data_IF_408403680069
#
_entry.id   IF_408403680069
#
_cell.length_a   1.000
_cell.length_b   1.000
_cell.length_c   1.000
_cell.angle_alpha   90.00
_cell.angle_beta   90.00
_cell.angle_gamma   90.00
#
_symmetry.space_group_name_H-M   'P 1'
#
loop_
_entity.id
_entity.type
_entity.pdbx_description
1 polymer ?
#
# COMPACT_ATOMS: atom_id res chain seq x y z
N UNK A 1 10.36 3.31 7.91
CA UNK A 1 8.86 3.91 7.87
C UNK A 1 7.90 4.37 8.64
N UNK A 2 8.40 4.11 9.90
CA UNK A 2 7.38 4.64 11.11
C UNK A 2 7.10 6.34 11.07
N UNK A 3 8.58 7.26 10.66
CA UNK A 3 8.15 8.53 10.52
C UNK A 3 7.63 8.93 9.50
N UNK A 4 7.47 8.24 8.41
CA UNK A 4 6.69 8.78 7.22
C UNK A 4 5.07 8.51 7.68
N UNK A 5 5.16 7.24 7.72
CA UNK A 5 3.44 7.16 8.50
C UNK A 5 3.08 7.88 9.90
N UNK A 6 3.64 8.50 10.72
CA UNK A 6 3.17 9.52 12.17
C UNK A 6 3.74 10.97 11.35
N UNK A 7 4.14 11.72 10.32
CA UNK A 7 4.32 12.42 9.83
C UNK A 7 2.79 12.31 8.88
N UNK A 8 2.52 11.64 8.12
CA UNK A 8 1.21 11.62 7.16
C UNK A 8 -0.23 11.74 8.09
N UNK A 9 -0.01 10.61 8.85
CA UNK A 9 -0.78 10.81 9.84
C UNK A 9 -1.01 12.22 10.77
N UNK A 10 -0.33 12.78 11.13
CA UNK A 10 -0.09 14.11 11.62
C UNK A 10 -1.05 15.09 10.90
N UNK A 11 -0.82 15.20 9.56
CA UNK A 11 -1.10 16.10 8.59
C UNK A 11 -2.92 15.20 8.26
N UNK A 12 -3.16 13.86 7.95
CA UNK A 12 -4.85 13.34 7.81
C UNK A 12 -5.36 13.75 9.10
N UNK A 13 -4.85 13.96 10.60
CA UNK A 13 -5.72 13.89 11.86
C UNK A 13 -6.18 15.65 12.07
N UNK A 14 -4.84 16.20 11.63
CA UNK A 14 -5.02 18.02 11.39
C UNK A 14 -6.55 18.13 10.76
N UNK A 15 -6.61 17.53 9.42
CA UNK A 15 -7.53 17.88 8.17
C UNK A 15 -8.95 16.96 8.53
N UNK A 16 -8.74 15.75 9.07
CA UNK A 16 -10.03 15.01 9.54
C UNK A 16 -10.41 16.43 10.97
N UNK A 17 -9.85 16.81 11.72
CA UNK A 17 -10.34 16.91 12.96
C UNK A 17 -10.73 18.72 12.63
N UNK A 18 -10.81 19.30 11.65
CA UNK A 18 -10.98 20.60 11.01
C UNK A 18 -12.68 20.30 11.32
N UNK A 19 -13.23 22.11 11.44
CA UNK A 19 -15.05 22.19 11.24
C UNK A 19 -15.47 21.67 10.38
N UNK A 20 -14.77 21.75 9.21
CA UNK A 20 -15.31 21.37 7.62
C UNK A 20 -15.16 19.86 7.94
N UNK A 21 -14.56 18.99 8.10
CA UNK A 21 -14.40 17.72 8.16
C UNK A 21 -14.40 16.77 9.11
N UNK A 22 -15.09 17.18 10.31
CA UNK A 22 -14.71 16.23 11.64
C UNK A 22 -15.59 15.83 11.54
N UNK A 23 -17.09 15.76 11.18
CA UNK A 23 -18.49 15.19 11.35
C UNK A 23 -18.30 14.06 9.99
N UNK A 24 -17.56 14.52 8.90
CA UNK A 24 -17.64 13.34 7.41
C UNK A 24 -16.95 12.34 8.20
N UNK A 25 -17.69 10.74 7.57
CA UNK A 25 -16.92 9.30 7.32
C UNK A 25 -15.08 9.94 6.49
N UNK A 26 -14.32 9.04 7.08
CA UNK A 26 -13.01 9.25 6.77
C UNK A 26 -12.31 8.09 6.35
N UNK A 27 -11.58 8.03 4.85
CA UNK A 27 -11.28 6.85 4.52
C UNK A 27 -9.87 6.80 4.30
N UNK A 28 -8.84 6.04 4.64
CA UNK A 28 -7.54 5.88 4.46
C UNK A 28 -7.45 5.00 3.25
N UNK A 29 -6.84 5.58 1.54
CA UNK A 29 -6.67 4.79 1.22
C UNK A 29 -4.78 4.79 0.82
N UNK A 30 -4.40 3.68 0.47
CA UNK A 30 -2.90 3.38 -0.09
C UNK A 30 -2.51 2.30 -0.95
N UNK A 31 -1.70 2.61 -1.52
CA UNK A 31 -1.06 1.86 -2.66
C UNK A 31 0.33 1.52 -2.64
N UNK A 32 0.46 -0.27 -2.95
CA UNK A 32 1.80 -0.48 -3.26
C UNK A 32 2.43 -0.24 -1.34
N UNK A 33 4.13 0.13 -1.83
CA UNK A 33 4.49 1.20 -0.36
C UNK A 33 3.57 2.14 0.53
N UNK A 34 2.85 2.97 -0.36
CA UNK A 34 1.50 3.34 0.47
C UNK A 34 1.06 2.78 1.26
N UNK A 35 0.62 1.33 0.64
CA UNK A 35 -0.35 0.33 1.41
C UNK A 35 0.02 0.10 2.57
N UNK A 36 1.37 -0.18 2.45
CA UNK A 36 1.80 -0.29 4.02
C UNK A 36 2.28 1.25 5.01
N UNK A 37 2.46 1.76 4.52
CA UNK A 37 2.14 3.64 4.94
C UNK A 37 0.88 3.67 5.62
N UNK A 38 -0.04 2.93 5.10
CA UNK A 38 -1.58 3.48 5.20
C UNK A 38 -1.54 2.08 6.30
N UNK A 39 -1.49 1.39 6.64
CA UNK A 39 -1.62 -0.03 7.32
C UNK A 39 -0.80 1.08 8.61
N UNK A 40 0.68 1.02 8.38
CA UNK A 40 1.02 2.24 9.97
C UNK A 40 0.69 3.36 10.60
N UNK A 41 -0.09 3.88 9.55
CA UNK A 41 -0.97 5.11 9.84
C UNK A 41 -2.08 4.75 10.87
N UNK A 42 -3.04 3.80 10.40
CA UNK A 42 -3.85 2.84 11.08
C UNK A 42 -3.30 2.00 12.34
N UNK A 43 -2.61 1.37 12.63
CA UNK A 43 -1.91 1.48 13.96
C UNK A 43 -1.26 2.01 14.74
N UNK A 44 -0.65 3.47 14.38
CA UNK A 44 -0.73 4.76 15.24
C UNK A 44 -2.14 5.10 15.15
N UNK A 45 -3.25 4.88 14.94
CA UNK A 45 -4.67 5.96 15.08
C UNK A 45 -4.95 5.21 16.32
N UNK A 46 -6.30 6.47 17.14
CA UNK A 46 -6.38 6.06 17.78
C UNK A 46 -7.60 5.16 16.87
N UNK A 47 -8.57 4.10 18.09
CA UNK A 47 -9.60 3.10 17.08
C UNK A 47 -10.75 4.83 17.11
N UNK A 48 -11.87 4.17 16.03
CA UNK A 48 -12.64 4.80 15.15
C UNK A 48 -12.00 5.99 14.62
N UNK A 49 -11.10 6.25 14.46
CA UNK A 49 -10.20 7.67 13.88
C UNK A 49 -10.06 7.13 11.98
N UNK A 50 -11.17 6.26 11.69
CA UNK A 50 -11.23 6.05 10.17
C UNK A 50 -12.04 4.90 10.10
N UNK A 51 -13.06 5.25 8.93
CA UNK A 51 -14.62 4.41 8.58
C UNK A 51 -13.91 3.61 8.09
N UNK A 52 -12.91 3.84 7.23
CA UNK A 52 -12.81 2.35 6.51
C UNK A 52 -10.89 2.86 5.80
N UNK A 53 -10.54 1.82 5.75
CA UNK A 53 -9.61 1.45 5.28
C UNK A 53 -9.66 1.13 3.30
N UNK A 54 -8.61 1.22 2.40
CA UNK A 54 -8.84 0.92 1.39
C UNK A 54 -7.40 0.53 0.81
N UNK A 55 -6.70 -0.40 -0.18
CA UNK A 55 -5.58 -0.95 -0.37
C UNK A 55 -5.11 -1.63 -1.83
N UNK A 56 -5.35 -0.84 -2.75
CA UNK A 56 -4.73 -1.35 -3.60
C UNK A 56 -3.25 -2.01 -4.08
N UNK A 57 -3.06 -3.43 -4.19
CA UNK A 57 -1.73 -4.11 -4.39
C UNK A 57 -1.38 -3.30 -3.87
N UNK A 58 -1.32 -3.86 -2.38
CA UNK A 58 -0.82 -3.61 -1.02
C UNK A 58 0.66 -4.14 -0.55
N UNK A 59 1.83 -3.46 -0.60
CA UNK A 59 3.13 -4.14 -0.24
C UNK A 59 3.44 -4.71 1.65
N UNK A 60 2.45 -6.25 1.39
CA UNK A 60 2.65 -6.40 3.08
C UNK A 60 3.22 -7.51 2.78
N UNK A 61 3.70 -8.32 1.78
CA UNK A 61 4.47 -9.14 1.69
C UNK A 61 5.04 -8.63 0.29
N UNK A 62 6.90 -8.76 0.91
CA UNK A 62 7.67 -9.05 -0.08
C UNK A 62 7.61 -9.94 -1.05
N UNK A 63 7.91 -9.82 -1.92
CA UNK A 63 7.90 -11.00 -3.03
C UNK A 63 9.41 -11.66 -2.97
N UNK A 64 9.56 -12.61 -3.13
CA UNK A 64 10.81 -13.76 -2.83
C UNK A 64 11.98 -13.26 -3.83
N UNK A 65 11.71 -12.86 -4.62
CA UNK A 65 12.55 -12.68 -5.69
C UNK A 65 13.23 -11.16 -5.37
N UNK A 66 12.52 -9.94 -4.92
CA UNK A 66 12.61 -8.93 -4.12
C UNK A 66 13.28 -9.05 -2.83
N UNK A 67 13.39 -9.98 -1.92
CA UNK A 67 13.75 -10.18 -0.52
C UNK A 67 14.94 -10.47 -0.82
N UNK A 68 15.69 -9.19 -0.35
CA UNK A 68 17.04 -9.45 0.01
C UNK A 68 17.99 -10.41 0.64
N UNK A 69 18.49 -11.09 0.43
CA UNK A 69 19.60 -12.11 0.80
C UNK A 69 20.02 -11.47 2.51
N UNK A 70 19.50 -12.48 3.53
CA UNK A 70 19.49 -12.20 4.80
C UNK A 70 20.97 -11.69 5.55
N UNK A 71 21.85 -12.74 4.57
CA UNK A 71 23.10 -12.03 4.78
C UNK A 71 23.42 -11.17 4.05
N UNK A 72 23.14 -10.69 2.88
CA UNK A 72 23.64 -9.56 2.63
C UNK A 72 23.39 -8.35 3.22
N UNK A 73 22.43 -8.07 4.10
CA UNK A 73 21.76 -7.23 4.71
C UNK A 73 21.98 -7.26 6.10
N UNK A 74 22.45 -8.18 6.81
CA UNK A 74 23.32 -8.43 7.38
C UNK A 74 24.88 -7.59 7.67
N UNK A 75 25.39 -8.00 6.54
CA UNK A 75 26.79 -7.54 6.16
C UNK A 75 26.61 -5.88 5.78
N UNK A 76 25.63 -5.40 5.75
CA UNK A 76 25.64 -3.82 4.82
C UNK A 76 25.02 -3.47 6.32
N UNK A 77 24.63 -3.67 7.48
CA UNK A 77 24.38 -3.76 8.45
C UNK A 77 25.44 -3.30 9.71
N UNK A 78 26.89 -4.45 9.96
CA UNK A 78 27.91 -3.96 9.83
C UNK A 78 28.54 -2.76 9.44
N UNK A 79 28.29 -2.11 8.62
CA UNK A 79 29.05 -0.62 7.93
C UNK A 79 27.75 0.26 9.19
N UNK A 80 27.24 0.11 9.80
CA UNK A 80 26.86 0.83 11.28
C UNK A 80 25.63 2.14 10.15
N UNK A 81 25.06 1.80 9.00
CA UNK A 81 23.66 2.72 8.58
C UNK A 81 24.53 3.86 7.44
N UNK A 82 26.15 3.58 7.49
CA UNK A 82 27.13 3.98 6.38
C UNK A 82 26.46 3.55 4.72
N UNK A 83 25.95 2.66 4.80
CA UNK A 83 25.95 1.79 3.59
C UNK A 83 24.12 2.03 3.07
N UNK A 84 22.94 2.66 4.28
CA UNK A 84 21.71 2.53 4.31
C UNK A 84 21.03 3.26 3.26
N UNK A 85 21.89 4.79 2.25
CA UNK A 85 21.80 5.19 1.25
C UNK A 85 22.38 4.55 0.12
N UNK A 86 23.19 3.46 0.06
CA UNK A 86 23.64 3.19 -1.56
C UNK A 86 22.38 2.35 -2.12
N UNK A 87 22.19 2.78 -3.26
CA UNK A 87 21.72 2.71 -4.78
C UNK A 87 22.16 1.50 -4.88
N UNK A 88 22.18 0.39 -4.44
CA UNK A 88 23.23 -0.74 -5.09
C UNK A 88 22.41 -2.41 -4.67
N UNK A 89 20.71 -1.86 -4.61
CA UNK A 89 19.90 -3.24 -4.28
C UNK A 89 19.73 -4.04 -5.88
N UNK A 90 19.33 -4.93 -6.41
CA UNK A 90 18.95 -5.15 -7.50
C UNK A 90 17.93 -4.36 -8.05
N UNK A 91 17.82 -3.84 -9.12
CA UNK A 91 16.83 -3.11 -10.02
C UNK A 91 16.11 -4.90 -10.73
N UNK A 92 15.01 -4.66 -10.56
CA UNK A 92 13.97 -5.56 -11.11
C UNK A 92 13.21 -5.39 -12.03
N UNK A 93 13.23 -3.63 -12.52
CA UNK A 93 12.68 -3.01 -13.75
C UNK A 93 11.02 -3.30 -13.34
N UNK A 94 10.99 -2.88 -12.22
CA UNK A 94 9.35 -2.86 -11.84
C UNK A 94 8.93 -2.49 -12.42
N UNK A 95 8.74 -1.02 -13.56
CA UNK A 95 7.87 -0.15 -13.88
C UNK A 95 7.21 -0.95 -15.16
N UNK A 96 8.05 -1.82 -15.94
CA UNK A 96 7.00 -2.96 -16.89
C UNK A 96 6.26 -3.78 -16.39
N UNK A 97 6.51 -4.45 -15.26
CA UNK A 97 5.51 -5.07 -14.95
C UNK A 97 4.61 -4.51 -13.27
N UNK A 98 4.46 -2.80 -13.63
CA UNK A 98 3.39 -2.67 -12.66
C UNK A 98 2.64 -2.06 -13.87
N UNK A 99 2.24 -1.65 -14.66
CA UNK A 99 1.75 -0.93 -15.84
C UNK A 99 1.69 -1.69 -16.90
N UNK A 100 0.61 -1.97 -17.32
CA UNK A 100 -0.01 -2.79 -18.50
C UNK A 100 -0.15 -2.10 -19.75
N UNK A 101 -1.11 -0.45 -19.63
CA UNK A 101 -1.05 -0.05 -21.11
C UNK A 101 0.06 0.44 -21.15
N UNK A 102 0.36 0.56 -22.74
CA UNK A 102 1.74 1.19 -23.30
C UNK A 102 1.65 2.68 -23.45
N UNK A 103 0.71 3.12 -23.14
CA UNK A 103 0.25 4.90 -23.66
C UNK A 103 0.65 5.26 -21.79
N UNK A 104 0.28 4.77 -20.57
CA UNK A 104 0.42 4.91 -19.33
C UNK A 104 1.72 4.48 -18.74
N UNK A 105 2.29 3.64 -19.42
CA UNK A 105 3.68 3.09 -19.78
C UNK A 105 4.71 4.51 -19.99
N UNK A 106 4.23 4.81 -21.35
CA UNK A 106 4.95 5.93 -21.38
C UNK A 106 4.78 7.28 -20.75
N UNK A 107 4.06 7.36 -19.83
CA UNK A 107 3.58 8.69 -19.34
C UNK A 107 4.30 9.12 -17.93
N UNK A 108 4.40 7.00 -17.36
CA UNK A 108 5.05 7.10 -16.07
C UNK A 108 6.40 7.01 -16.44
N UNK A 109 7.15 6.50 -17.37
CA UNK A 109 8.51 6.38 -17.77
C UNK A 109 9.13 7.87 -18.39
N UNK A 110 8.37 8.98 -18.72
CA UNK A 110 8.64 10.12 -19.10
C UNK A 110 8.75 11.14 -17.66
N UNK A 111 8.10 10.56 -16.59
CA UNK A 111 7.93 11.40 -14.99
C UNK A 111 9.50 12.01 -14.55
N UNK A 112 9.78 13.29 -14.47
CA UNK A 112 11.36 13.83 -14.32
C UNK A 112 10.98 14.25 -12.73
N UNK A 113 9.78 13.50 -12.36
CA UNK A 113 10.20 13.35 -10.46
C UNK A 113 10.32 12.09 -10.08
N UNK A 114 9.95 11.05 -10.79
CA UNK A 114 10.49 9.72 -10.38
C UNK A 114 12.08 9.13 -10.54
N UNK A 115 11.94 8.58 -8.95
CA UNK A 115 13.25 8.33 -8.82
C UNK A 115 13.32 6.94 -9.82
N UNK A 116 14.90 6.97 -10.68
CA UNK A 116 15.09 6.30 -11.87
C UNK A 116 16.15 5.12 -10.70
N UNK A 117 16.84 5.23 -9.90
CA UNK A 117 18.23 4.62 -9.23
C UNK A 117 17.94 3.36 -8.88
N UNK A 118 18.80 1.92 -8.90
CA UNK A 118 18.19 0.88 -7.63
C UNK A 118 18.13 1.24 -6.58
N UNK A 119 17.18 0.68 -6.11
CA UNK A 119 16.57 0.38 -4.40
C UNK A 119 17.88 0.66 -3.85
N UNK A 120 17.56 1.71 -2.70
CA UNK A 120 18.33 1.95 -1.66
C UNK A 120 18.62 0.61 -0.65
N UNK A 121 19.66 0.24 0.13
CA UNK A 121 19.82 -0.95 0.95
C UNK A 121 19.13 -0.17 2.55
N UNK A 122 18.71 0.83 2.50
CA UNK A 122 17.97 0.70 3.72
C UNK A 122 16.52 1.11 3.85
N UNK A 123 16.39 1.30 2.36
CA UNK A 123 15.02 1.11 2.40
C UNK A 123 14.69 -0.60 2.23
N UNK A 124 15.41 -1.19 1.44
CA UNK A 124 15.08 -2.70 1.15
C UNK A 124 14.94 -3.25 2.39
N UNK A 125 15.52 -2.84 3.97
CA UNK A 125 15.92 -3.38 5.05
C UNK A 125 13.99 -2.55 5.55
N UNK A 126 14.28 -1.74 5.71
CA UNK A 126 13.00 -1.25 6.10
C UNK A 126 11.81 -1.68 5.73
N UNK A 127 11.73 -2.07 4.37
CA UNK A 127 10.52 -2.69 3.99
C UNK A 127 10.75 -4.05 4.14
N UNK A 128 11.64 -5.00 4.58
CA UNK A 128 11.57 -6.28 5.07
C UNK A 128 10.81 -6.06 6.63
N UNK A 129 11.40 -5.01 7.31
CA UNK A 129 10.92 -4.84 8.74
C UNK A 129 9.47 -4.53 8.60
N UNK A 130 9.07 -3.65 8.03
CA UNK A 130 7.68 -3.67 8.24
C UNK A 130 6.88 -4.28 7.51
N UNK A 131 6.96 -4.66 6.67
CA UNK A 131 6.23 -5.81 6.08
C UNK A 131 5.84 -7.22 6.93
N UNK A 132 7.23 -7.70 8.03
CA UNK A 132 7.24 -8.97 8.62
C UNK A 132 6.51 -7.97 10.46
N UNK A 133 6.50 -6.87 10.61
CA UNK A 133 5.99 -6.23 11.29
C UNK A 133 4.48 -6.02 11.13
N UNK A 134 3.37 -6.41 9.82
CA UNK A 134 2.46 -5.65 9.20
C UNK A 134 1.73 -7.20 9.62
N UNK A 135 2.31 -8.01 9.34
CA UNK A 135 1.94 -9.30 8.72
C UNK A 135 2.23 -10.00 10.05
N UNK A 136 2.78 -9.85 11.23
CA UNK A 136 2.35 -10.19 12.74
C UNK A 136 1.65 -9.51 13.56
N UNK A 137 0.64 -8.47 12.62
CA UNK A 137 0.00 -7.40 13.50
C UNK A 137 -1.41 -7.52 12.97
N UNK A 138 -1.72 -8.77 11.52
CA UNK A 138 -2.75 -8.46 10.85
C UNK A 138 -4.55 -8.50 11.95
N UNK A 139 -4.47 -9.48 12.67
CA UNK A 139 -5.34 -9.83 13.80
C UNK A 139 -5.59 -8.30 14.55
N UNK A 140 -4.39 -7.20 14.47
CA UNK A 140 -4.63 -6.10 15.24
C UNK A 140 -5.61 -4.99 14.14
N UNK A 141 -5.92 -5.34 12.76
CA UNK A 141 -6.71 -4.83 11.98
C UNK A 141 -8.32 -5.44 12.31
N UNK A 142 -8.92 -4.20 12.64
CA UNK A 142 -10.78 -4.29 13.02
C UNK A 142 -11.38 -3.40 12.49
N UNK A 143 -11.22 -2.32 11.74
CA UNK A 143 -11.82 -1.13 10.75
C UNK A 143 -12.33 -1.99 10.02
N UNK A 144 -13.61 -1.74 9.02
CA UNK A 144 -13.71 -1.98 7.72
C UNK A 144 -12.91 -1.68 6.41
N UNK A 145 -12.78 -2.90 5.85
CA UNK A 145 -11.61 -2.66 4.69
C UNK A 145 -12.13 -3.21 3.36
N UNK A 146 -11.47 -2.59 1.99
CA UNK A 146 -11.60 -3.58 0.88
C UNK A 146 -9.69 -3.29 0.67
N UNK A 147 -9.83 -4.14 0.12
CA UNK A 147 -8.10 -4.41 -0.26
C UNK A 147 -8.70 -5.82 -1.96
N UNK A 148 -7.80 -4.53 -2.70
CA UNK A 148 -8.06 -4.94 -4.39
C UNK A 148 -6.42 -5.63 -4.98
N UNK A 149 -6.84 -6.02 -5.97
CA UNK A 149 -5.45 -6.65 -6.12
C UNK A 149 -5.60 -7.17 -7.39
N UNK A 150 -4.69 -6.94 -8.86
CA UNK A 150 -4.78 -7.74 -10.01
C UNK A 150 -3.67 -9.26 -9.66
N UNK A 151 -3.97 -9.87 -10.56
CA UNK A 151 -3.55 -11.39 -10.50
C UNK A 151 -2.37 -11.54 -11.17
N UNK A 152 -1.95 -10.22 -12.45
CA UNK A 152 -0.82 -10.67 -12.85
C UNK A 152 -0.17 -9.55 -12.63
N UNK A 153 -0.34 -8.69 -11.48
CA UNK A 153 1.04 -7.92 -10.63
C UNK A 153 2.26 -8.61 -10.31
N UNK A 154 3.36 -7.99 -11.09
CA UNK A 154 4.35 -8.22 -10.95
C UNK A 154 5.51 -7.66 -10.41
N UNK A 155 4.67 -7.10 -9.32
CA UNK A 155 5.83 -5.64 -8.61
C UNK A 155 5.51 -6.28 -7.04
N UNK A 156 3.91 -6.35 -6.84
CA UNK A 156 4.04 -7.05 -5.34
C UNK A 156 2.66 -8.13 -5.71
N UNK A 157 2.99 -8.79 -4.27
CA UNK A 157 1.62 -10.23 -4.82
C UNK A 157 0.48 -10.43 -4.18
N UNK A 158 -0.81 -11.27 -4.86
CA UNK A 158 -1.78 -10.83 -4.21
C UNK A 158 -2.14 -11.73 -2.66
N UNK A 159 -1.34 -12.05 -2.45
CA UNK A 159 -0.96 -13.23 -1.20
C UNK A 159 -1.05 -11.84 0.02
N UNK A 160 -0.50 -11.33 -0.52
CA UNK A 160 -0.39 -10.06 0.83
C UNK A 160 -1.85 -9.76 0.94
N UNK A 161 -2.90 -9.14 -0.20
CA UNK A 161 -4.07 -9.04 -0.14
C UNK A 161 -4.67 -10.13 0.68
N UNK A 162 -4.86 -11.39 -0.14
CA UNK A 162 -5.61 -12.64 0.73
C UNK A 162 -5.04 -12.65 2.64
N UNK A 163 -4.06 -12.53 2.36
CA UNK A 163 -3.45 -12.63 4.01
C UNK A 163 -4.05 -11.90 4.74
N UNK A 164 -3.87 -10.36 4.51
CA UNK A 164 -4.73 -9.36 5.29
C UNK A 164 -6.33 -10.15 5.42
N UNK A 165 -7.08 -10.48 4.25
CA UNK A 165 -8.10 -10.98 4.08
C UNK A 165 -8.22 -12.02 5.24
N UNK A 166 -8.09 -12.74 5.17
CA UNK A 166 -7.85 -13.99 5.81
C UNK A 166 -7.27 -13.81 7.63
N UNK A 167 -6.68 -12.66 7.66
CA UNK A 167 -5.91 -12.95 9.25
C UNK A 167 -6.50 -11.46 10.03
N UNK A 168 -7.03 -10.77 9.23
CA UNK A 168 -7.29 -9.59 9.89
C UNK A 168 -9.34 -9.91 10.90
N UNK A 169 -9.23 -9.69 11.94
CA UNK A 169 -10.43 -9.62 13.08
C UNK A 169 -11.26 -8.58 12.91
N UNK A 170 -11.79 -7.66 11.29
CA UNK A 170 -12.35 -7.33 10.77
C UNK A 170 -13.50 -8.04 10.45
N UNK A 171 -15.14 -7.24 11.04
CA UNK A 171 -16.36 -8.18 10.72
C UNK A 171 -16.90 -7.25 9.16
N UNK A 172 -16.10 -6.60 8.99
CA UNK A 172 -16.44 -5.72 7.61
C UNK A 172 -15.07 -5.94 6.72
N UNK A 173 -15.26 -6.26 5.84
CA UNK A 173 -13.74 -7.09 5.10
C UNK A 173 -14.23 -7.31 3.77
N UNK A 174 -13.66 -7.06 2.76
CA UNK A 174 -13.50 -7.24 0.93
C UNK A 174 -12.39 -7.40 0.57
N UNK A 175 -12.24 -8.12 -0.50
CA UNK A 175 -11.06 -9.16 -0.70
C UNK A 175 -12.05 -9.28 -2.38
N UNK A 176 -10.83 -8.18 -3.51
CA UNK A 176 -11.68 -7.89 -4.63
C UNK A 176 -10.19 -8.37 -5.47
N UNK A 177 -10.18 -9.69 -6.37
CA UNK A 177 -9.12 -10.04 -7.62
C UNK A 177 -9.72 -9.57 -8.68
N UNK A 178 -8.90 -8.75 -9.72
CA UNK A 178 -9.45 -9.03 -11.24
C UNK A 178 -8.32 -9.39 -11.69
N UNK A 179 -8.77 -10.54 -12.69
CA UNK A 179 -8.08 -11.15 -13.30
C UNK A 179 -6.99 -10.27 -14.27
N UNK A 180 -6.14 -10.51 -14.98
CA UNK A 180 -5.49 -10.35 -15.89
C UNK A 180 -4.97 -8.95 -15.19
N UNK A 181 -5.21 -7.80 -14.44
CA UNK A 181 -4.66 -6.64 -14.52
C UNK A 181 -3.19 -7.06 -13.08
N UNK A 182 -2.59 -5.80 -13.70
CA UNK A 182 -1.29 -5.26 -13.07
C UNK A 182 -1.26 -4.76 -11.75
N UNK A 183 -0.29 -4.48 -11.36
CA UNK A 183 -0.02 -3.70 -10.00
C UNK A 183 -0.61 -2.10 -10.30
N UNK A 184 -0.46 -1.71 -10.81
CA UNK A 184 -1.45 -0.09 -10.60
C UNK A 184 -2.29 -0.04 -11.68
N UNK A 185 -3.29 -0.35 -10.66
CA UNK A 185 -4.81 -0.84 -10.88
C UNK A 185 -5.47 0.85 -11.71
N UNK A 186 -5.37 1.67 -11.01
CA UNK A 186 -6.21 2.85 -11.46
C UNK A 186 -5.26 3.40 -12.36
N UNK A 187 -3.99 3.55 -12.63
CA UNK A 187 -2.86 4.69 -13.12
C UNK A 187 -2.76 3.77 -14.30
N UNK A 188 -2.25 2.54 -14.50
CA UNK A 188 -1.47 1.80 -15.25
C UNK A 188 -2.02 0.84 -16.34
N UNK A 189 -3.37 0.21 -15.80
CA UNK A 189 -4.69 -0.73 -16.51
C UNK A 189 -5.09 0.56 -17.79
N UNK A 190 -5.94 0.13 -18.34
CA UNK A 190 -6.46 0.17 -19.58
C UNK A 190 -7.95 1.48 -18.72
N UNK A 191 -8.45 2.17 -19.75
CA UNK A 191 -9.32 2.71 -19.08
C UNK A 191 -10.60 2.39 -18.08
N UNK A 192 -10.99 1.02 -19.30
CA UNK A 192 -12.02 0.15 -18.84
C UNK A 192 -11.87 -0.94 -17.45
N UNK A 193 -10.77 -0.96 -17.42
CA UNK A 193 -10.43 -1.61 -15.95
C UNK A 193 -10.25 -0.47 -14.58
N UNK A 194 -9.51 0.53 -15.33
CA UNK A 194 -9.28 1.32 -14.24
C UNK A 194 -10.55 2.09 -13.44
N UNK A 195 -12.01 2.41 -14.59
CA UNK A 195 -12.62 2.66 -14.13
C UNK A 195 -14.02 1.88 -13.33
N UNK A 196 -13.80 0.62 -14.01
CA UNK A 196 -14.17 -0.92 -12.95
C UNK A 196 -13.36 -1.00 -11.70
N UNK A 197 -12.24 -0.37 -11.30
CA UNK A 197 -11.81 -0.59 -10.02
C UNK A 197 -12.13 0.87 -9.43
N UNK A 198 -12.00 1.84 -9.92
CA UNK A 198 -13.02 2.72 -9.70
C UNK A 198 -14.44 3.13 -9.26
N UNK A 199 -15.19 2.21 -9.76
CA UNK A 199 -17.02 1.76 -9.50
C UNK A 199 -16.49 0.97 -8.44
N UNK A 200 -15.94 -0.06 -8.28
CA UNK A 200 -15.74 -0.88 -7.08
C UNK A 200 -15.55 -0.18 -5.65
N UNK A 201 -14.30 0.75 -5.58
CA UNK A 201 -13.84 1.53 -4.93
C UNK A 201 -14.97 2.50 -4.44
N UNK A 202 -15.63 3.14 -5.03
CA UNK A 202 -16.51 3.93 -5.27
C UNK A 202 -18.01 3.65 -3.93
N UNK A 203 -18.18 2.17 -4.75
CA UNK A 203 -19.50 1.65 -4.64
C UNK A 203 -19.28 1.03 -3.05
N UNK A 204 -17.95 0.67 -2.70
CA UNK A 204 -17.73 0.16 -1.06
C UNK A 204 -17.77 1.52 -0.48
N UNK A 205 -17.21 2.63 -0.82
CA UNK A 205 -17.45 4.03 -0.02
C UNK A 205 -18.78 4.56 0.18
N UNK A 206 -19.51 4.60 -0.81
CA UNK A 206 -20.93 4.75 -0.63
C UNK A 206 -21.88 4.22 0.06
N UNK A 207 -21.40 2.61 0.18
CA UNK A 207 -22.14 1.82 1.05
C UNK A 207 -21.75 1.97 2.84
N UNK A 208 -20.64 2.47 3.19
CA UNK A 208 -20.50 2.60 4.39
C UNK A 208 -20.12 3.75 4.47
N UNK A 209 -20.70 4.85 4.30
CA UNK A 209 -20.90 6.20 4.30
C UNK A 209 -21.92 6.25 4.48
N UNK A 210 -23.46 5.08 4.35
CA UNK A 210 -24.79 5.19 4.37
C UNK A 210 -24.63 4.36 5.71
N UNK A 211 -23.88 3.49 6.11
CA UNK A 211 -23.66 2.24 7.43
C UNK A 211 -23.51 3.25 8.77
N UNK A 212 -22.03 3.92 8.54
CA UNK A 212 -21.65 3.89 9.59
C UNK A 212 -21.06 5.86 9.56
N UNK A 213 -21.59 6.58 8.65
CA UNK A 213 -21.70 7.54 8.73
C UNK A 213 -22.27 8.52 9.68
N UNK A 214 -21.75 10.03 10.41
CA UNK A 214 -23.17 10.69 11.00
C UNK A 214 -24.13 10.78 10.15
N UNK A 215 -25.42 10.29 11.56
CA UNK A 215 -26.47 10.88 10.93
C UNK A 215 -27.14 12.36 11.15
#
# INVERSE_FOLDING_TARGET
>A
MEKVAATSLSFFKHVRNSDEYKDLPAFLFGESMGGAATMLMYFQSDPETWTGLIFSAPLFVMPENMKPSKVRLFMYGLLFGLADTWATMPDNKMVGKAIKDPERLKIIASNPRRYTGPPRVGTMRELARVCQYIQDNFSKVRAPFLTVHGTSDGVTCPTSSKLLYEKASSVDKTLKLYDGMYHSLIQGEPDENADLVLKDMREWIDERVERYGSK
#
